data_IF_942695861999
#
_entry.id   IF_942695861999
#
_cell.length_a   1.000
_cell.length_b   1.000
_cell.length_c   1.000
_cell.angle_alpha   90.00
_cell.angle_beta   90.00
_cell.angle_gamma   90.00
#
_symmetry.space_group_name_H-M   'P 1'
#
loop_
_entity.id
_entity.type
_entity.pdbx_description
1 polymer ?
#
# COMPACT_ATOMS: atom_id res chain seq x y z
N UNK A 1 9.52 -8.03 22.19
CA UNK A 1 8.43 -7.26 21.19
C UNK A 1 8.74 -7.51 19.79
N UNK A 2 7.82 -8.08 19.33
CA UNK A 2 7.37 -7.94 17.66
C UNK A 2 8.17 -6.96 17.03
N UNK A 3 9.15 -7.22 16.14
CA UNK A 3 9.75 -5.84 15.04
C UNK A 3 8.48 -5.23 14.78
N UNK A 4 8.32 -3.83 14.81
CA UNK A 4 7.71 -2.97 14.14
C UNK A 4 7.95 -3.17 12.57
N UNK A 5 6.31 -2.72 12.09
CA UNK A 5 6.46 -3.21 10.81
C UNK A 5 6.80 -2.02 9.84
N UNK A 6 7.90 -2.16 8.90
CA UNK A 6 8.91 -1.09 8.03
C UNK A 6 7.74 -0.15 7.43
N UNK A 7 6.74 -0.62 7.34
CA UNK A 7 5.77 -0.13 5.96
C UNK A 7 4.59 0.27 6.98
N UNK A 8 4.73 0.32 8.40
CA UNK A 8 3.08 0.74 9.17
C UNK A 8 2.86 2.10 9.11
N UNK A 9 4.19 2.73 9.05
CA UNK A 9 3.35 4.00 8.80
C UNK A 9 3.14 4.42 7.87
N UNK A 10 3.15 4.30 6.88
CA UNK A 10 2.69 4.37 5.16
C UNK A 10 0.80 4.25 4.93
N UNK A 11 1.35 2.67 6.13
CA UNK A 11 -0.34 2.21 5.83
C UNK A 11 -1.52 3.15 6.47
N UNK A 12 -0.86 3.53 7.98
CA UNK A 12 -1.50 4.32 8.67
C UNK A 12 -1.77 5.35 8.16
N UNK A 13 -1.29 6.66 7.35
CA UNK A 13 -0.90 7.51 6.22
C UNK A 13 -2.60 6.84 5.37
N UNK A 14 -2.18 6.08 4.37
CA UNK A 14 -3.06 5.80 3.56
C UNK A 14 -4.54 5.55 4.08
N UNK A 15 -4.90 5.01 5.64
CA UNK A 15 -6.11 4.92 6.11
C UNK A 15 -6.50 6.08 6.43
N UNK A 16 -5.58 7.42 7.24
CA UNK A 16 -6.13 8.65 7.64
C UNK A 16 -6.36 9.48 6.09
N UNK A 17 -5.57 9.60 5.20
CA UNK A 17 -5.85 10.16 4.10
C UNK A 17 -7.54 9.53 3.45
N UNK A 18 -7.53 8.34 3.44
CA UNK A 18 -8.80 8.04 3.03
C UNK A 18 -9.79 8.27 3.87
N UNK A 19 -10.06 8.21 5.02
CA UNK A 19 -11.27 8.66 5.60
C UNK A 19 -11.28 10.38 6.15
N UNK A 20 -10.30 11.32 5.59
CA UNK A 20 -10.50 12.60 5.70
C UNK A 20 -10.81 12.88 4.19
N UNK A 21 -10.90 12.10 3.16
CA UNK A 21 -11.18 12.74 1.67
C UNK A 21 -12.02 11.43 1.20
N UNK A 22 -12.74 11.20 2.46
CA UNK A 22 -14.41 10.16 1.83
C UNK A 22 -14.13 9.07 0.56
N UNK A 23 -13.08 8.15 1.47
CA UNK A 23 -12.30 7.22 0.24
C UNK A 23 -12.14 7.32 -0.81
N UNK A 24 -11.64 8.73 -1.47
CA UNK A 24 -11.52 9.02 -3.06
C UNK A 24 -9.53 8.55 -3.49
N UNK A 25 -9.68 7.10 -3.51
CA UNK A 25 -8.13 6.71 -3.08
C UNK A 25 -7.31 7.63 -4.68
N UNK A 26 -8.00 8.43 -5.22
CA UNK A 26 -7.04 9.62 -6.24
C UNK A 26 -6.35 10.75 -5.36
N UNK A 27 -7.19 11.06 -4.36
CA UNK A 27 -6.60 12.76 -3.62
C UNK A 27 -5.89 11.57 -2.76
N UNK A 28 -5.22 10.58 -2.41
CA UNK A 28 -4.10 9.90 -1.87
C UNK A 28 -3.15 8.87 -2.30
N UNK A 29 -2.90 9.29 -3.78
CA UNK A 29 -2.51 8.96 -4.67
C UNK A 29 -0.57 9.24 -4.26
N UNK A 30 -0.40 10.24 -3.65
CA UNK A 30 1.25 10.26 -3.21
C UNK A 30 1.74 9.52 -1.91
N UNK A 31 0.77 9.35 -0.94
CA UNK A 31 0.97 8.72 0.36
C UNK A 31 0.38 6.84 -0.47
N UNK A 32 -0.33 6.81 -1.41
CA UNK A 32 0.23 5.17 -1.59
C UNK A 32 1.06 4.88 -2.65
N UNK A 33 1.77 6.07 -3.12
CA UNK A 33 3.03 5.82 -3.83
C UNK A 33 4.75 5.42 -3.03
N UNK A 34 4.17 6.21 -1.80
CA UNK A 34 5.00 6.47 -0.65
C UNK A 34 4.98 4.86 -0.21
N UNK A 35 3.44 4.43 0.36
CA UNK A 35 3.72 3.01 0.54
C UNK A 35 4.15 1.99 -0.70
N UNK A 36 3.94 1.89 -2.29
CA UNK A 36 4.39 1.44 -2.85
C UNK A 36 5.90 1.34 -2.73
N UNK A 37 6.52 2.43 -2.76
CA UNK A 37 8.10 2.41 -2.55
C UNK A 37 8.56 1.84 -1.32
N UNK A 38 8.09 1.92 0.03
CA UNK A 38 8.45 1.37 1.00
C UNK A 38 8.05 -0.29 0.49
N UNK A 39 7.14 -0.85 0.24
CA UNK A 39 7.18 -2.49 -0.24
C UNK A 39 8.11 -2.72 -1.18
N UNK A 40 8.69 -1.99 -2.19
CA UNK A 40 9.77 -2.44 -2.71
C UNK A 40 11.09 -2.57 -2.23
N UNK A 41 11.30 -2.36 -0.85
CA UNK A 41 12.12 -2.29 -0.43
C UNK A 41 12.30 -2.92 0.87
N UNK A 42 10.81 -3.15 1.58
CA UNK A 42 10.88 -3.91 2.54
C UNK A 42 9.47 -4.98 2.51
N UNK A 43 9.19 -5.42 1.10
CA UNK A 43 8.15 -6.33 1.09
C UNK A 43 8.19 -7.66 1.51
N UNK A 44 9.15 -8.22 1.96
CA UNK A 44 9.19 -9.18 2.10
C UNK A 44 9.32 -9.44 3.90
N UNK A 45 9.36 -8.07 4.43
CA UNK A 45 9.55 -8.10 5.71
C UNK A 45 8.37 -7.24 6.41
N UNK A 46 7.06 -6.81 5.45
CA UNK A 46 6.33 -5.81 5.77
C UNK A 46 4.63 -6.75 5.86
N UNK A 47 3.83 -6.84 6.66
CA UNK A 47 2.83 -7.57 6.71
C UNK A 47 1.87 -6.80 5.75
N UNK A 48 1.65 -5.01 6.12
CA UNK A 48 1.59 -4.45 5.52
C UNK A 48 1.63 -4.22 3.63
N UNK A 49 2.48 -4.36 3.26
CA UNK A 49 2.73 -5.08 1.50
C UNK A 49 1.86 -5.98 1.04
N UNK A 50 1.23 -7.15 2.00
CA UNK A 50 0.33 -7.98 0.79
C UNK A 50 -0.16 -7.31 0.09
N UNK A 51 -0.92 -6.50 0.16
CA UNK A 51 -1.51 -5.87 -0.60
C UNK A 51 -1.33 -4.67 -2.13
N UNK A 52 0.20 -4.69 -1.55
CA UNK A 52 0.94 -3.60 -2.76
C UNK A 52 1.84 -4.27 -3.71
N UNK A 53 1.96 -5.86 -4.08
CA UNK A 53 3.20 -6.40 -4.30
C UNK A 53 2.59 -5.92 -6.49
N UNK A 54 3.60 -5.15 -6.93
CA UNK A 54 3.21 -5.10 -7.85
C UNK A 54 2.82 -5.97 -9.19
N UNK A 55 1.82 -4.96 -9.58
CA UNK A 55 0.55 -5.77 -10.58
C UNK A 55 1.40 -6.36 -12.18
N UNK A 56 2.99 -6.79 -12.14
CA UNK A 56 3.28 -7.56 -13.35
C UNK A 56 2.90 -9.11 -13.18
N UNK A 57 1.95 -9.41 -12.33
CA UNK A 57 1.01 -10.85 -12.43
C UNK A 57 -0.32 -10.29 -12.42
N UNK A 58 -0.88 -9.20 -12.02
CA UNK A 58 -2.71 -9.36 -12.31
C UNK A 58 -2.86 -8.36 -13.78
N UNK A 59 -2.00 -8.33 -14.64
CA UNK A 59 -2.66 -8.41 -15.87
C UNK A 59 -3.50 -9.29 -16.67
N UNK A 60 -4.47 -10.13 -16.00
CA UNK A 60 -5.03 -10.93 -16.86
C UNK A 60 -6.29 -11.86 -15.99
N UNK A 61 -7.12 -10.43 -16.07
CA UNK A 61 -8.59 -11.07 -15.75
C UNK A 61 -9.09 -10.77 -17.43
N UNK A 62 -9.52 -11.57 -18.00
CA UNK A 62 -9.92 -11.56 -19.08
C UNK A 62 -11.71 -11.18 -18.88
N UNK A 63 -12.02 -10.38 -19.09
CA UNK A 63 -13.77 -9.79 -18.81
C UNK A 63 -14.39 -10.60 -19.89
N UNK A 64 -14.63 -12.11 -19.42
CA UNK A 64 -15.90 -12.40 -20.33
C UNK A 64 -17.05 -12.13 -20.10
#
# INVERSE_FOLDING_TARGET
MPAKDPCKKQACAIQACLQANKYVESMCADVIDDMRRCCRIYGANSLCCSGFKDPEHTERKPST
#
